data_IF_577381659181
#
_entry.id   IF_577381659181
#
_cell.length_a   1.000
_cell.length_b   1.000
_cell.length_c   1.000
_cell.angle_alpha   90.00
_cell.angle_beta   90.00
_cell.angle_gamma   90.00
#
_symmetry.space_group_name_H-M   'P 1'
#
loop_
_entity.id
_entity.type
_entity.pdbx_description
1 polymer ?
#
# COMPACT_ATOMS: atom_id res chain seq x y z
N UNK A 1 -9.59 -73.32 8.47
CA UNK A 1 -8.66 -72.60 9.05
C UNK A 1 -8.71 -70.95 8.81
N UNK A 2 -9.65 -70.82 10.27
CA UNK A 2 -10.48 -69.39 9.25
C UNK A 2 -9.84 -68.43 10.07
N UNK A 3 -9.04 -67.51 9.95
CA UNK A 3 -8.33 -66.42 10.27
C UNK A 3 -9.37 -65.43 11.43
N UNK A 4 -9.40 -65.23 11.99
CA UNK A 4 -9.86 -64.44 13.08
C UNK A 4 -9.25 -63.01 13.39
N UNK A 5 -10.10 -62.04 12.62
CA UNK A 5 -9.76 -60.86 12.10
C UNK A 5 -10.59 -59.91 13.79
N UNK A 6 -10.02 -60.16 14.53
CA UNK A 6 -10.18 -59.26 15.81
C UNK A 6 -9.21 -59.15 16.82
N UNK A 7 -7.81 -59.17 16.55
CA UNK A 7 -6.66 -58.59 17.52
C UNK A 7 -6.72 -57.26 17.68
N UNK A 8 -7.38 -56.13 17.11
CA UNK A 8 -7.16 -54.97 17.26
C UNK A 8 -8.22 -54.50 18.03
N UNK A 9 -9.49 -54.36 18.14
CA UNK A 9 -10.36 -53.96 19.58
C UNK A 9 -10.93 -52.69 18.62
N UNK A 10 -10.30 -51.90 17.55
CA UNK A 10 -10.91 -50.61 17.05
C UNK A 10 -12.15 -50.44 16.52
N UNK A 11 -13.28 -50.35 16.90
CA UNK A 11 -14.66 -50.59 16.50
C UNK A 11 -14.34 -48.95 15.42
N UNK A 12 -15.73 -49.78 14.20
CA UNK A 12 -15.35 -48.49 13.37
C UNK A 12 -15.93 -47.30 13.49
N UNK A 13 -16.47 -47.15 15.31
CA UNK A 13 -16.93 -45.67 15.54
C UNK A 13 -15.90 -44.88 16.28
N UNK A 14 -14.38 -45.18 16.34
CA UNK A 14 -13.63 -44.59 17.34
C UNK A 14 -12.78 -43.97 16.05
N UNK A 15 -12.91 -44.18 14.57
CA UNK A 15 -12.52 -43.03 13.99
C UNK A 15 -13.45 -41.75 14.07
N UNK A 16 -12.91 -41.01 14.85
CA UNK A 16 -13.18 -39.26 15.34
C UNK A 16 -12.94 -39.21 14.23
N UNK A 17 -13.57 -38.40 13.35
CA UNK A 17 -13.19 -37.84 12.35
C UNK A 17 -12.43 -36.57 13.00
N UNK A 18 -11.48 -36.43 13.04
CA UNK A 18 -10.59 -35.24 13.45
C UNK A 18 -11.01 -34.25 12.70
N UNK A 19 -12.43 -33.48 12.65
CA UNK A 19 -12.75 -32.53 11.89
C UNK A 19 -10.75 -31.52 11.55
N UNK A 20 -10.68 -31.76 10.29
CA UNK A 20 -9.75 -30.77 10.05
C UNK A 20 -10.01 -29.37 10.62
N UNK A 21 -8.71 -28.54 11.19
CA UNK A 21 -9.21 -27.34 11.69
C UNK A 21 -10.02 -26.40 11.02
N UNK A 22 -9.83 -26.37 9.55
CA UNK A 22 -10.74 -25.87 8.65
C UNK A 22 -12.13 -25.77 8.39
N UNK A 23 -12.46 -26.55 9.85
CA UNK A 23 -14.10 -26.90 9.68
C UNK A 23 -14.55 -26.43 11.66
N UNK A 24 -13.60 -25.87 12.16
CA UNK A 24 -13.78 -26.08 13.49
C UNK A 24 -14.44 -24.63 13.66
N UNK A 25 -15.41 -24.04 14.57
CA UNK A 25 -15.99 -23.00 15.42
C UNK A 25 -15.06 -22.45 15.58
N UNK A 26 -14.51 -21.47 15.90
CA UNK A 26 -12.87 -20.56 16.99
C UNK A 26 -14.07 -19.76 17.61
N UNK A 27 -14.19 -20.44 19.07
CA UNK A 27 -14.63 -19.69 19.74
C UNK A 27 -14.11 -18.75 20.41
N UNK A 28 -13.56 -17.41 20.06
CA UNK A 28 -13.25 -16.18 20.97
C UNK A 28 -12.06 -15.48 19.59
N UNK A 29 -12.18 -15.85 18.41
CA UNK A 29 -11.54 -14.91 17.48
C UNK A 29 -12.61 -13.79 16.26
N UNK A 30 -14.33 -14.28 16.67
CA UNK A 30 -14.97 -12.95 15.69
C UNK A 30 -15.19 -12.08 16.37
N UNK A 31 -14.54 -10.84 15.42
CA UNK A 31 -15.09 -9.73 15.51
C UNK A 31 -14.82 -8.22 16.10
N UNK A 32 -13.64 -9.07 17.04
CA UNK A 32 -13.11 -7.68 17.98
C UNK A 32 -11.73 -7.56 17.36
N UNK A 33 -11.80 -6.35 17.19
CA UNK A 33 -10.66 -5.81 16.36
C UNK A 33 -8.99 -5.81 17.03
N UNK A 34 -8.87 -6.08 18.30
CA UNK A 34 -7.90 -6.64 19.07
C UNK A 34 -7.72 -8.41 19.37
N UNK A 35 -8.46 -9.03 18.52
CA UNK A 35 -7.77 -10.87 18.56
C UNK A 35 -6.95 -11.05 17.54
N UNK A 36 -6.22 -11.86 17.99
CA UNK A 36 -5.39 -12.27 17.04
C UNK A 36 -5.51 -12.96 15.97
N UNK A 37 -7.01 -13.15 16.01
CA UNK A 37 -7.52 -14.13 14.82
C UNK A 37 -7.55 -12.95 13.46
N UNK A 38 -8.51 -11.68 14.48
CA UNK A 38 -8.33 -10.03 13.74
C UNK A 38 -7.28 -9.65 12.62
N UNK A 39 -6.13 -9.72 13.45
CA UNK A 39 -4.77 -9.37 13.54
C UNK A 39 -4.16 -10.58 12.50
N UNK A 40 -4.25 -12.01 12.54
CA UNK A 40 -3.85 -13.06 11.14
C UNK A 40 -4.74 -12.73 10.36
N UNK A 41 -6.46 -12.63 10.51
CA UNK A 41 -7.22 -12.37 8.92
C UNK A 41 -6.57 -11.01 7.84
N UNK A 42 -6.69 -9.82 8.99
CA UNK A 42 -6.12 -8.82 8.06
C UNK A 42 -4.74 -8.67 7.87
N UNK A 43 -4.02 -9.73 8.34
CA UNK A 43 -2.07 -9.48 7.68
C UNK A 43 -2.23 -10.88 6.38
N UNK A 44 -3.41 -11.79 6.39
CA UNK A 44 -3.90 -12.35 5.20
C UNK A 44 -4.58 -11.52 4.42
N UNK A 45 -5.41 -10.94 4.65
CA UNK A 45 -6.06 -10.22 3.61
C UNK A 45 -5.25 -8.79 2.70
N UNK A 46 -3.61 -8.46 3.54
CA UNK A 46 -2.31 -7.69 3.15
C UNK A 46 -1.92 -8.78 1.86
N UNK A 47 -2.01 -9.97 2.41
CA UNK A 47 -0.64 -10.12 1.26
C UNK A 47 -1.64 -11.14 0.37
N UNK A 48 -2.60 -11.40 -0.10
CA UNK A 48 -3.87 -11.97 -0.79
C UNK A 48 -4.37 -10.41 -1.27
N UNK A 49 -4.54 -9.45 -1.47
CA UNK A 49 -5.13 -8.31 -1.74
C UNK A 49 -5.15 -8.27 -3.44
N UNK A 50 -5.55 -7.93 -3.91
CA UNK A 50 -5.08 -7.61 -5.35
C UNK A 50 -4.76 -6.09 -5.78
N UNK A 51 -3.22 -6.52 -5.56
CA UNK A 51 -2.56 -5.20 -5.79
C UNK A 51 -2.50 -4.06 -7.20
N UNK A 52 -2.53 -3.27 -6.81
CA UNK A 52 -2.53 -2.14 -8.60
C UNK A 52 -1.61 -1.35 -7.92
N UNK A 53 -1.35 -0.90 -9.37
CA UNK A 53 -0.22 0.45 -9.60
C UNK A 53 -0.70 1.36 -9.94
N UNK A 54 -0.59 2.34 -9.81
CA UNK A 54 -1.16 4.08 -9.96
C UNK A 54 0.07 4.85 -10.28
N UNK A 55 -0.08 5.75 -11.39
CA UNK A 55 0.68 7.01 -11.47
C UNK A 55 -0.23 8.16 -11.55
N UNK A 56 0.52 9.18 -11.73
CA UNK A 56 -0.62 10.64 -12.32
C UNK A 56 -1.11 10.68 -13.36
N UNK A 57 -2.50 11.34 -13.11
CA UNK A 57 -3.83 11.93 -14.01
C UNK A 57 -3.28 12.85 -14.83
N UNK A 58 -3.27 12.62 -15.91
CA UNK A 58 -3.28 13.44 -17.62
C UNK A 58 -4.46 15.11 -16.77
N UNK A 59 -5.18 14.74 -15.84
CA UNK A 59 -5.97 15.88 -15.61
C UNK A 59 -5.83 15.93 -13.87
N UNK A 60 -5.51 16.85 -13.55
CA UNK A 60 -5.38 17.49 -12.03
C UNK A 60 -5.96 18.24 -11.76
N UNK A 61 -6.79 18.96 -12.72
CA UNK A 61 -7.93 20.25 -12.32
C UNK A 61 -8.72 20.36 -10.89
N UNK A 62 -8.50 19.27 -9.82
CA UNK A 62 -9.04 19.75 -8.92
C UNK A 62 -10.74 18.77 -8.35
N UNK A 63 -10.86 18.09 -9.47
CA UNK A 63 -12.47 18.11 -10.18
C UNK A 63 -12.40 16.40 -10.34
N UNK A 64 -10.99 15.89 -10.72
CA UNK A 64 -11.10 14.38 -11.40
C UNK A 64 -10.30 13.60 -10.39
N UNK A 65 -9.72 12.31 -10.36
CA UNK A 65 -8.79 11.46 -9.84
C UNK A 65 -7.51 11.70 -9.81
N UNK A 66 -6.70 12.42 -8.93
CA UNK A 66 -5.14 12.71 -9.12
C UNK A 66 -4.16 11.45 -9.66
N UNK A 67 -4.93 9.92 -9.04
CA UNK A 67 -4.02 8.84 -9.46
C UNK A 67 -4.78 8.25 -10.29
N UNK A 68 -4.71 7.58 -11.91
CA UNK A 68 -5.02 6.71 -12.79
C UNK A 68 -4.07 5.06 -12.88
N UNK A 69 -4.81 4.52 -12.70
CA UNK A 69 -4.62 3.04 -12.77
C UNK A 69 -3.71 2.64 -13.72
N UNK A 70 -2.37 2.23 -13.50
CA UNK A 70 -1.42 1.15 -14.67
C UNK A 70 -2.54 0.79 -15.95
N UNK A 71 -3.50 0.32 -15.57
CA UNK A 71 -4.53 -0.71 -16.45
C UNK A 71 -5.87 0.52 -17.20
N UNK A 72 -5.53 1.70 -16.89
CA UNK A 72 -6.31 2.58 -17.52
C UNK A 72 -5.95 3.47 -18.96
N UNK A 73 -6.63 3.37 -19.67
CA UNK A 73 -6.17 3.78 -20.88
C UNK A 73 -5.67 5.55 -20.25
N UNK A 74 -4.48 6.12 -21.08
CA UNK A 74 -4.31 7.31 -20.20
C UNK A 74 -3.23 7.43 -19.30
N UNK A 75 -3.22 6.19 -18.25
CA UNK A 75 -2.27 6.71 -17.80
C UNK A 75 -0.60 7.11 -18.55
N UNK A 76 -0.26 8.27 -18.10
CA UNK A 76 1.12 8.87 -18.86
C UNK A 76 2.10 9.60 -18.55
N UNK A 77 2.13 9.24 -16.89
CA UNK A 77 3.27 9.65 -16.44
C UNK A 77 3.49 9.47 -14.95
N UNK A 78 4.83 9.21 -14.56
CA UNK A 78 5.34 9.02 -12.94
C UNK A 78 4.37 10.14 -12.11
N UNK A 79 4.47 10.34 -10.93
CA UNK A 79 4.33 11.19 -9.80
C UNK A 79 6.03 11.37 -10.33
N UNK A 80 6.26 12.79 -9.58
CA UNK A 80 7.49 13.45 -9.24
C UNK A 80 7.14 14.23 -8.29
N UNK A 81 8.69 13.90 -7.20
CA UNK A 81 8.74 14.79 -6.11
C UNK A 81 10.21 15.46 -6.04
N UNK A 82 10.19 16.77 -5.92
CA UNK A 82 11.58 17.82 -5.67
C UNK A 82 12.19 18.26 -4.83
N UNK A 83 13.26 17.92 -4.26
CA UNK A 83 13.72 18.20 -3.26
C UNK A 83 14.12 19.66 -3.18
N UNK A 84 13.95 20.37 -2.07
CA UNK A 84 14.53 21.65 -1.74
C UNK A 84 16.05 21.21 -1.19
N UNK A 85 16.62 22.32 -1.08
CA UNK A 85 18.44 22.26 -0.76
C UNK A 85 18.58 20.99 1.02
N UNK A 86 18.96 20.39 0.82
CA UNK A 86 18.45 19.47 1.20
C UNK A 86 17.76 19.26 2.79
N UNK A 87 16.25 19.80 2.32
CA UNK A 87 15.31 19.64 2.75
C UNK A 87 14.34 18.99 2.25
N UNK A 88 13.22 18.81 3.03
CA UNK A 88 12.09 17.85 2.21
C UNK A 88 11.25 19.18 0.58
N UNK A 89 10.85 19.26 0.03
CA UNK A 89 9.96 20.24 -1.12
C UNK A 89 9.27 21.02 -0.37
N UNK A 90 8.77 22.18 -0.44
CA UNK A 90 8.37 23.24 0.39
C UNK A 90 7.33 23.70 -0.22
N UNK A 91 6.87 23.88 -1.35
CA UNK A 91 6.36 24.36 -2.21
C UNK A 91 5.16 23.13 -3.52
N UNK A 92 4.42 23.64 -4.08
CA UNK A 92 2.93 23.15 -3.81
C UNK A 92 3.82 22.30 -5.68
N UNK A 93 4.43 22.98 -6.16
CA UNK A 93 5.35 22.07 -7.47
C UNK A 93 6.57 21.08 -6.61
N UNK A 94 6.96 21.59 -5.85
CA UNK A 94 7.77 20.39 -5.35
C UNK A 94 7.13 18.82 -4.87
N UNK A 95 5.97 18.92 -4.08
CA UNK A 95 5.44 17.88 -3.99
C UNK A 95 4.52 16.96 -4.77
N UNK A 96 4.17 15.39 -4.67
CA UNK A 96 3.66 14.70 -5.30
C UNK A 96 1.90 14.84 -4.02
N UNK A 97 1.24 15.23 -4.71
CA UNK A 97 -0.54 14.76 -4.36
C UNK A 97 -0.51 13.47 -5.04
N UNK A 98 -0.64 12.32 -4.78
CA UNK A 98 -0.62 10.79 -4.98
C UNK A 98 -2.09 10.14 -4.77
N UNK A 99 -2.74 11.10 -4.02
CA UNK A 99 -4.54 10.60 -3.82
C UNK A 99 -4.89 11.74 -3.07
N UNK A 100 -5.92 11.98 -3.83
CA UNK A 100 -7.13 13.11 -3.70
C UNK A 100 -8.02 12.83 -2.67
N UNK A 101 -9.09 13.10 -2.79
CA UNK A 101 -10.36 12.96 -2.47
C UNK A 101 -11.61 12.71 -3.00
N UNK A 102 -11.57 12.68 -4.69
CA UNK A 102 -11.89 12.48 -5.92
C UNK A 102 -11.36 10.90 -6.12
N UNK A 103 -10.27 10.95 -5.45
CA UNK A 103 -9.97 9.48 -6.21
C UNK A 103 -10.45 8.19 -5.54
N UNK A 104 -11.01 7.05 -6.83
CA UNK A 104 -11.66 5.81 -6.01
C UNK A 104 -11.13 4.86 -6.62
N UNK A 105 -11.34 3.37 -5.71
CA UNK A 105 -10.32 2.24 -6.01
C UNK A 105 -11.57 1.32 -5.82
N UNK A 106 -12.06 0.69 -7.11
CA UNK A 106 -12.80 -0.78 -7.52
C UNK A 106 -11.95 -1.81 -8.03
N UNK A 107 -12.48 -2.80 -7.13
CA UNK A 107 -11.79 -4.36 -7.35
C UNK A 107 -12.63 -4.77 -7.62
N UNK A 108 -12.75 -5.60 -9.15
CA UNK A 108 -13.62 -6.61 -9.36
C UNK A 108 -15.29 -6.13 -9.55
N UNK A 109 -15.03 -5.10 -9.30
CA UNK A 109 -16.39 -4.32 -9.44
C UNK A 109 -17.07 -4.15 -8.31
N UNK A 110 -16.07 -4.23 -6.81
CA UNK A 110 -16.43 -3.89 -5.10
C UNK A 110 -15.60 -2.45 -5.38
N UNK A 111 -16.72 -1.36 -5.07
CA UNK A 111 -15.43 -0.11 -4.66
C UNK A 111 -15.10 -0.68 -2.85
N UNK A 112 -13.79 0.36 -2.81
CA UNK A 112 -13.04 -0.04 -1.84
C UNK A 112 -13.35 1.36 -1.21
N UNK A 113 -13.34 1.03 0.61
CA UNK A 113 -13.75 2.07 1.56
C UNK A 113 -12.28 2.62 2.01
N UNK A 114 -11.59 1.54 2.19
CA UNK A 114 -10.10 2.60 2.75
C UNK A 114 -8.89 2.01 1.75
N UNK A 115 -8.17 2.23 1.87
CA UNK A 115 -6.65 2.13 1.22
C UNK A 115 -4.85 2.14 2.00
N UNK A 116 -4.34 1.21 1.72
CA UNK A 116 -2.84 1.99 2.11
C UNK A 116 -2.19 2.22 0.55
N UNK A 117 -1.00 2.59 0.73
CA UNK A 117 0.34 2.74 0.41
C UNK A 117 1.02 1.61 0.47
N UNK A 118 1.31 0.29 -0.11
CA UNK A 118 2.34 -0.93 0.45
C UNK A 118 3.67 -0.42 -0.19
N UNK A 119 3.61 -0.30 -1.84
CA UNK A 119 4.95 0.09 -2.11
C UNK A 119 5.10 0.84 -3.16
N UNK A 120 6.45 1.41 -3.35
CA UNK A 120 6.04 2.41 -4.35
C UNK A 120 7.95 1.92 -5.07
N UNK A 121 7.41 2.25 -6.40
CA UNK A 121 8.60 1.64 -7.59
C UNK A 121 8.78 3.02 -8.52
N UNK A 122 10.57 3.19 -8.15
CA UNK A 122 11.14 4.64 -8.70
C UNK A 122 11.43 4.66 -10.18
N UNK A 123 10.92 5.15 -10.58
CA UNK A 123 11.13 5.60 -11.75
C UNK A 123 11.97 6.15 -12.93
N UNK A 124 12.32 7.18 -12.12
CA UNK A 124 13.30 8.01 -12.56
C UNK A 124 13.82 8.49 -11.34
N UNK A 125 15.32 9.03 -11.30
CA UNK A 125 16.15 10.02 -10.43
C UNK A 125 16.82 10.86 -11.12
N UNK A 126 16.90 12.06 -10.61
CA UNK A 126 17.69 13.26 -11.83
C UNK A 126 19.21 12.75 -11.20
N UNK A 127 19.53 12.24 -9.80
CA UNK A 127 20.42 12.76 -8.96
C UNK A 127 20.66 10.91 -8.54
N UNK A 128 22.12 10.45 -7.99
CA UNK A 128 22.80 9.44 -7.45
C UNK A 128 22.66 9.00 -5.74
N UNK A 129 22.43 10.19 -5.83
CA UNK A 129 22.21 10.58 -3.91
C UNK A 129 21.47 9.76 -3.32
N UNK A 130 21.43 9.49 -1.73
CA UNK A 130 20.31 8.81 -0.69
C UNK A 130 19.45 10.41 -1.17
N UNK A 131 18.32 9.77 -1.71
CA UNK A 131 16.76 10.00 -1.00
C UNK A 131 15.89 10.35 0.37
N UNK A 132 15.54 10.87 1.04
CA UNK A 132 14.44 10.65 2.11
C UNK A 132 13.11 11.03 1.09
N UNK A 133 12.43 10.04 1.85
CA UNK A 133 10.60 9.78 1.16
C UNK A 133 10.22 10.11 2.71
N UNK A 134 9.25 11.16 2.20
CA UNK A 134 8.05 11.48 3.78
C UNK A 134 6.73 11.00 2.88
N UNK A 135 6.28 9.86 3.03
CA UNK A 135 4.58 9.87 3.18
C UNK A 135 3.62 10.23 3.84
N UNK A 136 2.76 11.41 3.41
CA UNK A 136 2.45 12.20 4.23
C UNK A 136 0.62 11.91 3.78
N UNK A 137 0.07 11.77 5.07
CA UNK A 137 -1.64 11.17 4.88
C UNK A 137 -2.70 11.94 6.10
N UNK A 138 -3.69 12.54 4.96
CA UNK A 138 -4.62 13.52 6.27
C UNK A 138 -5.79 13.39 5.72
N UNK A 139 -6.89 14.24 6.09
CA UNK A 139 -8.25 15.05 5.89
C UNK A 139 -8.37 16.49 5.45
N UNK A 140 -7.03 17.08 5.73
CA UNK A 140 -7.04 18.45 5.33
C UNK A 140 -5.66 18.73 4.51
N UNK A 141 -4.91 19.92 5.01
CA UNK A 141 -3.67 20.05 4.32
C UNK A 141 -2.57 19.09 4.79
N UNK A 142 -1.27 19.26 3.59
CA UNK A 142 -0.30 18.53 3.93
C UNK A 142 0.40 19.05 4.93
N UNK A 143 0.39 20.36 5.44
CA UNK A 143 0.89 20.60 6.52
C UNK A 143 0.35 20.82 7.43
N UNK A 144 -1.21 20.79 7.79
CA UNK A 144 -1.78 20.30 8.64
C UNK A 144 -1.25 18.68 9.45
N UNK A 145 -1.27 17.61 8.52
CA UNK A 145 -1.02 16.46 8.74
C UNK A 145 0.51 15.89 9.05
N UNK A 146 1.41 16.93 8.45
CA UNK A 146 2.61 17.35 8.94
C UNK A 146 2.77 17.34 10.56
N UNK A 147 1.99 18.28 10.96
CA UNK A 147 2.14 18.77 12.54
C UNK A 147 1.13 18.17 12.97
N UNK A 148 0.78 17.11 12.76
CA UNK A 148 -0.23 16.24 13.13
C UNK A 148 0.71 15.01 13.35
N UNK A 149 1.69 15.11 13.00
CA UNK A 149 2.66 13.73 12.68
C UNK A 149 2.40 12.49 12.09
N UNK A 150 1.47 12.72 10.98
CA UNK A 150 0.54 11.65 10.20
C UNK A 150 1.41 11.54 9.10
N UNK A 151 2.63 10.79 9.33
CA UNK A 151 3.73 10.95 8.19
C UNK A 151 4.60 9.71 8.72
N UNK A 152 4.62 8.91 7.21
CA UNK A 152 6.00 7.86 7.50
C UNK A 152 7.29 8.43 6.38
N UNK A 153 8.41 8.32 6.90
CA UNK A 153 9.60 8.41 6.32
C UNK A 153 10.36 7.30 6.33
N UNK A 154 11.08 7.10 4.68
CA UNK A 154 12.21 6.02 3.94
C UNK A 154 13.21 6.28 3.61
N UNK A 155 14.17 6.02 3.99
CA UNK A 155 15.77 6.66 2.99
C UNK A 155 15.70 5.67 1.55
N UNK A 156 16.05 5.83 0.74
CA UNK A 156 16.56 4.80 -0.63
C UNK A 156 17.58 5.62 -1.17
N UNK A 157 18.14 4.79 -1.73
CA UNK A 157 19.40 5.27 -2.33
C UNK A 157 19.33 4.85 -3.86
N UNK A 158 19.39 5.92 -5.06
CA UNK A 158 19.43 5.95 -6.21
C UNK A 158 20.21 5.73 -6.94
N UNK A 159 20.50 4.82 -7.46
CA UNK A 159 21.88 4.22 -8.59
C UNK A 159 21.44 4.90 -9.89
N UNK A 160 21.83 5.85 -10.27
CA UNK A 160 21.97 6.20 -11.44
C UNK A 160 22.77 5.15 -12.65
N UNK A 161 23.62 4.39 -12.23
CA UNK A 161 24.65 3.35 -12.62
C UNK A 161 23.60 2.43 -13.42
N UNK A 162 22.31 2.55 -12.96
CA UNK A 162 21.34 2.00 -13.73
C UNK A 162 20.49 2.46 -14.92
N UNK A 163 20.82 3.76 -15.57
CA UNK A 163 20.75 4.43 -16.39
C UNK A 163 18.87 5.46 -16.16
N UNK A 164 19.17 5.67 -14.48
CA UNK A 164 17.94 6.41 -14.18
C UNK A 164 16.60 5.24 -13.92
N UNK A 165 16.65 3.78 -14.30
CA UNK A 165 16.04 2.93 -13.85
C UNK A 165 16.52 2.88 -12.12
N UNK A 166 15.36 2.82 -11.37
CA UNK A 166 15.57 1.69 -10.12
C UNK A 166 14.68 0.88 -10.18
N UNK A 167 14.71 -0.08 -10.74
CA UNK A 167 13.79 -2.06 -10.86
C UNK A 167 13.84 -2.13 -9.03
N UNK A 168 13.37 -1.46 -8.37
CA UNK A 168 13.28 -1.50 -6.83
C UNK A 168 12.01 -1.01 -6.88
N UNK A 169 11.04 -2.39 -6.01
CA UNK A 169 10.08 -2.02 -5.28
C UNK A 169 10.93 -1.87 -4.10
N UNK A 170 9.92 -0.37 -3.21
CA UNK A 170 10.44 -0.45 -1.90
C UNK A 170 9.01 -0.29 -0.85
N UNK A 171 8.89 -1.46 -0.02
CA UNK A 171 8.18 -1.63 0.54
C UNK A 171 7.32 -0.64 1.93
N UNK A 172 6.59 -0.01 1.81
CA UNK A 172 5.80 1.36 2.61
C UNK A 172 5.16 0.80 3.68
N UNK A 173 5.04 1.84 4.99
CA UNK A 173 4.64 1.48 6.10
C UNK A 173 3.41 2.53 5.92
N UNK A 174 2.12 2.23 5.93
CA UNK A 174 1.56 3.44 6.23
C UNK A 174 0.33 3.00 6.87
N UNK A 175 -0.64 3.76 8.15
CA UNK A 175 -2.26 3.85 7.69
C UNK A 175 -2.93 3.38 7.43
N UNK A 176 -3.72 2.39 7.20
CA UNK A 176 -4.83 2.06 6.10
C UNK A 176 -6.02 4.13 6.34
N UNK A 177 -6.34 4.41 5.13
CA UNK A 177 -6.81 5.84 5.19
C UNK A 177 -8.40 5.48 4.14
N UNK A 178 -9.15 6.18 4.74
CA UNK A 178 -10.41 6.33 3.78
C UNK A 178 -10.37 7.36 2.78
N UNK A 179 -11.06 6.09 1.87
CA UNK A 179 -11.24 6.82 0.73
C UNK A 179 -11.69 7.72 0.61
N UNK A 180 -12.12 8.75 -0.21
CA UNK A 180 -13.20 10.07 -0.38
C UNK A 180 -12.58 11.06 0.77
N UNK A 181 -12.15 10.66 2.02
CA UNK A 181 -11.58 11.69 2.75
C UNK A 181 -10.57 12.05 3.10
N UNK A 182 -9.72 11.21 3.07
CA UNK A 182 -7.97 11.41 2.88
C UNK A 182 -7.57 11.51 1.70
N UNK A 183 -6.20 12.15 1.85
CA UNK A 183 -5.70 12.31 0.90
C UNK A 183 -4.23 11.67 1.34
N UNK A 184 -3.21 11.88 0.39
CA UNK A 184 -1.84 10.92 0.34
C UNK A 184 -0.63 12.00 -0.32
N UNK A 185 0.08 12.83 0.08
CA UNK A 185 1.10 13.36 -0.74
C UNK A 185 2.57 12.58 -0.21
N UNK A 186 3.30 12.95 -1.46
CA UNK A 186 4.68 12.46 -1.29
C UNK A 186 5.93 13.22 -1.39
N UNK A 187 6.62 14.25 -0.49
CA UNK A 187 7.67 14.90 -0.50
C UNK A 187 9.34 14.00 -0.92
N UNK A 188 9.74 15.01 -1.52
CA UNK A 188 11.44 14.18 -2.07
C UNK A 188 12.12 15.22 -1.06
N UNK A 189 13.47 14.65 -0.52
CA UNK A 189 14.77 15.27 0.61
C UNK A 189 15.94 14.55 0.10
N UNK A 190 16.80 15.45 -0.76
CA UNK A 190 18.12 14.59 -1.16
C UNK A 190 18.95 16.40 -0.82
N UNK A 191 20.34 15.74 -0.98
CA UNK A 191 21.32 16.92 -0.41
C UNK A 191 21.16 17.89 -1.72
N UNK A 192 20.83 17.78 -3.08
CA UNK A 192 21.12 18.17 -4.11
C UNK A 192 19.53 19.31 -4.25
N UNK A 193 19.92 20.45 -4.07
CA UNK A 193 18.47 21.16 -4.45
C UNK A 193 17.66 20.95 -5.78
N UNK A 194 16.89 21.12 -6.04
CA UNK A 194 16.01 20.82 -7.54
C UNK A 194 15.92 19.47 -8.19
N UNK A 195 16.60 18.47 -7.11
CA UNK A 195 17.05 17.49 -7.61
C UNK A 195 15.08 16.87 -7.43
N UNK A 196 15.04 15.88 -8.73
CA UNK A 196 13.98 15.30 -9.16
C UNK A 196 13.78 13.63 -8.86
N UNK A 197 12.60 13.24 -8.03
CA UNK A 197 12.31 11.62 -8.04
C UNK A 197 11.47 11.41 -8.82
N UNK A 198 10.67 10.49 -9.64
CA UNK A 198 9.85 10.32 -10.29
C UNK A 198 9.25 8.42 -9.95
N UNK A 199 8.08 8.45 -9.86
CA UNK A 199 7.76 7.14 -8.97
C UNK A 199 6.20 6.82 -9.54
N UNK A 200 5.96 5.60 -9.47
CA UNK A 200 4.69 5.14 -9.10
C UNK A 200 4.48 4.14 -7.88
N UNK A 201 3.07 4.63 -7.21
CA UNK A 201 2.49 3.62 -5.98
C UNK A 201 1.74 2.55 -6.47
N UNK A 202 2.33 1.64 -5.01
CA UNK A 202 1.37 0.27 -5.27
C UNK A 202 0.11 0.17 -4.43
N UNK A 203 -0.65 0.22 -4.48
CA UNK A 203 -2.07 0.18 -3.46
C UNK A 203 -3.07 -1.03 -3.26
N UNK A 204 -2.98 -1.57 -2.03
CA UNK A 204 -3.96 -2.09 -1.32
C UNK A 204 -5.10 -1.60 -0.78
N UNK A 205 -6.57 -2.46 -1.44
CA UNK A 205 -8.04 -1.44 -1.24
C UNK A 205 -8.71 -2.44 -0.33
N UNK A 206 -9.60 -1.92 0.71
CA UNK A 206 -10.03 -2.33 1.80
C UNK A 206 -11.80 -2.17 1.64
N UNK A 207 -12.46 -3.56 1.90
CA UNK A 207 -13.72 -3.17 2.13
C UNK A 207 -14.11 -3.32 3.40
N UNK A 208 -15.07 -2.16 4.02
CA UNK A 208 -14.88 -2.13 5.31
C UNK A 208 -15.50 -2.74 6.27
#
# INVERSE_FOLDING_TARGET
MTINSNIFGVSSEDLVAVNKIDGLATLGLAGVSNSLAYRVHEIEKHFHNNERWYGKSADQSGVNPWATSLSAAGMRTSFRATSGSSAFGADANDEALCWGVNDTLSIAGVTMTKLDFHEIFVTASSVTTIWYLRIIYGSGTMADAITAGQFSCLPLVADAAQNGSIDIIIPIMMPRVTIGTHKIWIQGKNATDNATIDFLIGVHGYVS
#
